data_IF_082026421869
#
_entry.id   IF_082026421869
#
_cell.length_a   1.000
_cell.length_b   1.000
_cell.length_c   1.000
_cell.angle_alpha   90.00
_cell.angle_beta   90.00
_cell.angle_gamma   90.00
#
_symmetry.space_group_name_H-M   'P 1'
#
loop_
_entity.id
_entity.type
_entity.pdbx_description
1 polymer ?
#
# COMPACT_ATOMS: atom_id res chain seq x y z
N UNK A 1 -13.53 7.79 1.39
CA UNK A 1 -13.30 7.11 -0.22
C UNK A 1 -12.24 7.67 -0.50
N UNK A 2 -11.77 9.10 -1.15
CA UNK A 2 -10.87 9.47 -1.58
C UNK A 2 -9.74 9.56 -1.18
N UNK A 3 -9.31 9.43 0.03
CA UNK A 3 -8.32 9.25 0.85
C UNK A 3 -7.95 7.94 0.73
N UNK A 4 -8.18 7.00 1.01
CA UNK A 4 -7.62 5.71 1.01
C UNK A 4 -7.37 4.99 -0.24
N UNK A 5 -8.26 5.42 -1.32
CA UNK A 5 -8.31 5.38 -2.91
C UNK A 5 -6.68 6.09 -3.31
N UNK A 6 -5.79 7.15 -2.26
CA UNK A 6 -4.92 7.86 -2.98
C UNK A 6 -3.88 7.49 -1.98
N UNK A 7 -3.54 6.71 -1.20
CA UNK A 7 -3.17 5.77 -0.78
C UNK A 7 -3.11 4.73 -1.49
N UNK A 8 -3.95 3.84 -1.75
CA UNK A 8 -3.73 2.39 -2.79
C UNK A 8 -2.65 2.85 -3.74
N UNK A 9 -3.19 4.00 -4.16
CA UNK A 9 -2.12 4.58 -5.36
C UNK A 9 -0.74 4.76 -5.35
N UNK A 10 -0.38 5.46 -4.25
CA UNK A 10 0.82 5.59 -4.01
C UNK A 10 1.65 4.36 -3.48
N UNK A 11 0.81 3.87 -2.43
CA UNK A 11 1.88 2.34 -2.21
C UNK A 11 1.81 1.54 -3.30
N UNK A 12 0.65 1.00 -4.33
CA UNK A 12 0.64 0.12 -5.02
C UNK A 12 1.65 0.49 -5.99
N UNK A 13 1.57 1.99 -6.61
CA UNK A 13 2.50 2.50 -8.36
C UNK A 13 3.37 1.54 -7.99
N UNK A 14 4.62 1.81 -7.20
CA UNK A 14 6.10 1.33 -7.27
C UNK A 14 6.02 -0.12 -7.43
N UNK A 15 5.17 -0.83 -6.91
CA UNK A 15 5.08 -1.72 -7.23
C UNK A 15 4.72 -2.22 -8.19
N UNK A 16 3.36 -1.86 -8.85
CA UNK A 16 3.46 -2.04 -10.41
C UNK A 16 3.91 -1.47 -11.17
N UNK A 17 4.70 -0.52 -11.23
CA UNK A 17 5.90 -0.31 -11.92
C UNK A 17 7.23 -1.55 -11.93
N UNK A 18 7.80 -1.86 -11.16
CA UNK A 18 8.86 -2.63 -10.81
C UNK A 18 7.96 -3.95 -11.37
N UNK A 19 7.00 -4.81 -10.67
CA UNK A 19 6.81 -5.65 -11.49
C UNK A 19 6.27 -5.73 -12.82
N UNK A 20 5.92 -4.46 -13.70
CA UNK A 20 5.95 -4.63 -15.23
C UNK A 20 7.13 -4.57 -15.81
N UNK A 21 8.35 -4.33 -15.01
CA UNK A 21 10.06 -4.12 -15.31
C UNK A 21 10.45 -5.69 -15.42
N UNK A 22 10.33 -6.44 -14.40
CA UNK A 22 10.56 -7.27 -14.20
C UNK A 22 9.77 -8.93 -15.38
N UNK A 23 8.28 -8.22 -15.36
CA UNK A 23 7.32 -9.10 -16.54
C UNK A 23 7.83 -9.07 -17.34
N UNK A 24 8.13 -7.86 -17.82
CA UNK A 24 8.09 -7.42 -19.53
C UNK A 24 9.32 -6.84 -20.21
N UNK A 25 10.00 -6.31 -19.26
CA UNK A 25 11.46 -5.90 -19.45
C UNK A 25 13.11 -6.85 -19.18
N UNK A 26 13.85 -6.28 -18.72
CA UNK A 26 14.82 -7.10 -18.08
C UNK A 26 14.58 -7.22 -17.14
N UNK A 27 14.68 -8.51 -16.59
CA UNK A 27 14.48 -8.78 -15.15
C UNK A 27 15.29 -8.76 -14.42
N UNK A 28 16.91 -8.43 -14.91
CA UNK A 28 17.67 -8.23 -14.03
C UNK A 28 17.88 -6.70 -13.79
N UNK A 29 17.48 -5.78 -14.45
CA UNK A 29 17.73 -4.71 -14.35
C UNK A 29 17.15 -3.76 -12.72
N UNK A 30 16.60 -4.50 -12.52
CA UNK A 30 16.12 -4.32 -11.24
C UNK A 30 16.49 -5.22 -9.83
N UNK A 31 17.64 -4.50 -8.71
CA UNK A 31 18.21 -5.16 -7.45
C UNK A 31 16.85 -5.92 -7.19
N UNK A 32 16.74 -7.23 -6.35
CA UNK A 32 16.30 -8.17 -5.60
C UNK A 32 15.75 -7.35 -4.58
N UNK A 33 16.79 -6.75 -3.70
CA UNK A 33 15.71 -5.89 -2.57
C UNK A 33 15.05 -4.29 -2.59
N UNK A 34 15.19 -4.24 -3.96
CA UNK A 34 14.00 -3.17 -4.41
C UNK A 34 12.74 -3.33 -4.91
N UNK A 35 12.73 -4.46 -5.55
CA UNK A 35 11.53 -5.85 -5.88
C UNK A 35 10.89 -6.29 -4.10
N UNK A 36 12.02 -6.68 -3.39
CA UNK A 36 10.75 -6.75 -1.91
C UNK A 36 10.54 -5.45 -1.50
N UNK A 37 11.34 -4.49 -1.49
CA UNK A 37 11.12 -3.39 -0.67
C UNK A 37 10.00 -3.00 -1.40
N UNK A 38 9.41 -3.07 -2.46
CA UNK A 38 8.14 -2.27 -3.00
C UNK A 38 6.71 -3.12 -2.94
N UNK A 39 7.37 -4.36 -2.91
CA UNK A 39 6.33 -5.82 -2.80
C UNK A 39 5.76 -5.71 -1.15
N UNK A 40 6.79 -5.69 -0.24
CA UNK A 40 6.62 -5.43 0.91
C UNK A 40 5.86 -3.86 1.51
N UNK A 41 6.29 -2.70 0.72
CA UNK A 41 5.26 -1.24 1.00
C UNK A 41 3.57 -1.40 0.06
N UNK A 42 3.91 -2.30 -0.76
CA UNK A 42 2.24 -2.48 -1.06
C UNK A 42 1.34 -3.32 -0.22
N UNK A 43 2.65 -4.00 0.26
CA UNK A 43 1.20 -5.08 1.68
C UNK A 43 0.80 -4.26 3.03
N UNK A 44 1.98 -3.27 3.31
CA UNK A 44 1.65 -2.36 4.23
C UNK A 44 0.70 -2.15 4.47
N UNK A 45 -0.80 -1.56 3.44
CA UNK A 45 -1.88 -1.36 3.55
C UNK A 45 -2.58 -2.00 4.57
N UNK A 46 -2.44 -2.98 4.94
CA UNK A 46 -2.98 -3.43 6.34
C UNK A 46 -2.71 -2.25 7.49
N UNK A 47 -1.63 -1.79 7.26
CA UNK A 47 -1.22 -1.07 8.20
C UNK A 47 -2.30 0.53 8.35
N UNK A 48 -2.16 0.94 6.89
CA UNK A 48 -2.49 2.03 6.34
C UNK A 48 -4.38 2.44 6.61
N UNK A 49 -4.99 1.23 6.51
CA UNK A 49 -6.34 1.20 6.26
C UNK A 49 -7.20 1.79 7.43
N UNK A 50 -6.56 0.95 8.86
CA UNK A 50 -7.04 1.36 10.20
C UNK A 50 -6.36 2.80 10.14
N UNK A 51 -5.18 3.01 10.41
CA UNK A 51 -5.18 4.58 10.78
C UNK A 51 -6.00 5.78 9.99
N UNK A 52 -5.81 5.34 8.78
CA UNK A 52 -7.33 6.12 8.16
C UNK A 52 -8.59 6.53 8.46
N UNK A 53 -9.31 5.11 8.60
CA UNK A 53 -10.50 4.74 9.06
C UNK A 53 -10.64 5.73 10.34
N UNK A 54 -9.49 5.42 11.46
CA UNK A 54 -9.39 5.95 12.92
C UNK A 54 -9.33 7.33 12.68
N UNK A 55 -9.07 8.14 11.89
CA UNK A 55 -8.81 9.74 11.82
C UNK A 55 -10.42 10.18 11.30
N UNK A 56 -10.20 9.37 10.34
CA UNK A 56 -12.02 10.10 9.16
C UNK A 56 -13.27 9.43 9.33
N UNK A 57 -13.34 7.87 9.95
CA UNK A 57 -14.43 7.47 10.23
C UNK A 57 -15.38 7.17 11.39
N UNK A 58 -16.00 8.28 12.05
CA UNK A 58 -16.55 8.66 13.42
C UNK A 58 -17.19 7.26 13.92
N UNK A 59 -17.96 6.65 13.11
CA UNK A 59 -18.75 5.30 13.31
C UNK A 59 -17.72 4.10 14.07
N UNK A 60 -16.32 4.37 13.37
CA UNK A 60 -15.25 3.32 13.34
C UNK A 60 -14.70 3.69 14.61
N UNK A 61 -14.11 4.55 14.88
CA UNK A 61 -13.63 5.37 15.71
C UNK A 61 -14.64 5.09 17.68
N UNK A 62 -15.62 5.06 17.00
CA UNK A 62 -16.57 5.03 18.39
C UNK A 62 -16.91 3.33 18.91
N UNK A 63 -16.72 2.66 17.60
CA UNK A 63 -16.58 1.09 17.50
C UNK A 63 -14.97 0.50 18.81
N UNK A 64 -13.67 1.51 18.14
CA UNK A 64 -12.77 0.75 18.72
C UNK A 64 -12.76 1.48 20.23
N UNK A 65 -13.14 2.69 20.64
CA UNK A 65 -13.24 2.84 21.92
C UNK A 65 -14.66 2.24 22.77
N UNK A 66 -15.44 1.55 22.43
CA UNK A 66 -16.29 0.31 22.93
C UNK A 66 -15.92 -0.76 23.32
N UNK A 67 -14.60 -1.02 23.08
CA UNK A 67 -14.05 -2.39 23.66
C UNK A 67 -13.55 -2.03 24.98
#
# INVERSE_FOLDING_TARGET
MFLLTGVYWIVWTPYAVVSFIQAFGDPDSVPLWIAELTATAAKSQVVWNPIIYNGTNKKFRMAFYQV
#
